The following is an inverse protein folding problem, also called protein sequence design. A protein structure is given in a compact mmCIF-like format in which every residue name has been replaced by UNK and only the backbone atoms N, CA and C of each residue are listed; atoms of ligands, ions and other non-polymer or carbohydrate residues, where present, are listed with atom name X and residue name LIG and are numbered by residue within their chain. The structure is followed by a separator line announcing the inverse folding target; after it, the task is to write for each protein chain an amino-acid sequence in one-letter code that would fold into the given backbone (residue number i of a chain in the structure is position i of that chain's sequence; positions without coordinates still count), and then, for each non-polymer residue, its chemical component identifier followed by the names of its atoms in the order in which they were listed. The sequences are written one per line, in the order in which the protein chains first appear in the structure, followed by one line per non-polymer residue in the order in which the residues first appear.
data_IF_748759077014
#
_entry.id   IF_748759077014
#
_cell.length_a   1.000
_cell.length_b   1.000
_cell.length_c   1.000
_cell.angle_alpha   90.00
_cell.angle_beta   90.00
_cell.angle_gamma   90.00
#
_symmetry.space_group_name_H-M   'P 1'
#
loop_
_entity.id
_entity.type
_entity.pdbx_description
1 polymer ?
#
# COMPACT_ATOMS: atom_id res chain seq x y z
N UNK A 1 -12.76 -5.24 -8.47
CA UNK A 1 -12.81 -3.98 -8.43
C UNK A 1 -11.84 -3.45 -7.07
N UNK A 2 -11.27 -2.94 -7.01
CA UNK A 2 -10.81 -1.67 -6.23
C UNK A 2 -12.28 -1.57 -4.79
N UNK A 3 -12.30 -1.62 -3.61
CA UNK A 3 -13.11 -1.07 -3.17
C UNK A 3 -13.04 -1.19 -1.29
N UNK A 4 -12.71 0.28 -0.47
CA UNK A 4 -12.67 0.77 0.81
C UNK A 4 -13.77 1.00 1.31
N UNK A 5 -14.41 1.10 2.57
CA UNK A 5 -14.79 2.13 3.45
C UNK A 5 -14.16 2.95 4.03
N UNK A 6 -14.50 3.90 3.64
CA UNK A 6 -13.32 5.37 4.26
C UNK A 6 -14.19 5.84 5.79
N UNK A 7 -14.85 6.21 5.84
CA UNK A 7 -15.71 6.72 7.07
C UNK A 7 -16.78 6.07 7.57
N UNK A 8 -17.23 5.43 8.50
CA UNK A 8 -18.47 4.89 9.17
C UNK A 8 -19.01 6.60 9.86
N UNK A 9 -20.15 7.00 9.33
CA UNK A 9 -20.82 8.18 9.87
C UNK A 9 -21.63 7.69 11.52
N UNK A 10 -22.29 6.84 11.61
CA UNK A 10 -22.98 6.43 12.53
C UNK A 10 -23.62 4.96 11.83
N UNK A 11 -23.63 3.99 12.99
CA UNK A 11 -24.66 2.74 13.18
C UNK A 11 -25.94 3.45 13.17
N UNK A 12 -26.56 2.24 12.52
CA UNK A 12 -28.24 2.62 12.66
C UNK A 12 -28.80 1.37 13.74
N UNK A 13 -28.91 1.54 15.07
CA UNK A 13 -29.77 1.04 15.87
C UNK A 13 -31.29 0.01 15.40
N UNK A 14 -31.21 -0.96 14.89
CA UNK A 14 -32.51 -1.45 14.21
C UNK A 14 -34.02 -1.63 14.83
N UNK A 15 -33.79 -1.52 16.27
CA UNK A 15 -35.60 -1.33 16.56
C UNK A 15 -36.08 -0.47 16.71
N UNK A 16 -35.06 0.91 17.19
CA UNK A 16 -35.72 2.55 17.81
C UNK A 16 -35.11 2.81 16.02
N UNK A 17 -34.52 2.35 15.11
CA UNK A 17 -33.86 3.56 13.67
C UNK A 17 -32.93 4.74 14.31
N UNK A 18 -32.17 4.97 15.47
CA UNK A 18 -31.58 5.91 16.24
C UNK A 18 -30.27 5.51 15.56
N UNK A 19 -29.55 6.97 15.41
CA UNK A 19 -28.21 7.01 15.00
C UNK A 19 -27.03 6.82 15.40
N UNK A 20 -26.23 5.69 16.15
CA UNK A 20 -25.81 5.32 17.54
C UNK A 20 -24.09 5.72 16.88
N UNK A 21 -22.91 6.40 17.24
CA UNK A 21 -21.81 6.81 17.11
C UNK A 21 -21.18 5.60 17.35
N UNK A 22 -20.43 4.75 16.59
CA UNK A 22 -19.68 3.98 16.02
C UNK A 22 -18.58 4.40 15.12
N UNK A 23 -17.45 2.83 15.61
CA UNK A 23 -15.74 2.97 14.43
C UNK A 23 -16.08 1.92 13.64
N UNK A 24 -16.87 0.69 14.26
CA UNK A 24 -17.10 -0.20 13.21
C UNK A 24 -18.68 -0.96 13.18
N UNK A 25 -18.87 -1.63 12.36
CA UNK A 25 -19.80 -2.42 12.16
C UNK A 25 -19.90 -4.00 12.27
N UNK A 26 -20.67 -4.90 13.59
CA UNK A 26 -20.57 -6.05 13.68
C UNK A 26 -21.40 -6.92 12.86
N UNK A 27 -21.49 -8.15 12.61
CA UNK A 27 -22.26 -9.30 12.21
C UNK A 27 -23.93 -8.27 12.32
N UNK A 28 -24.18 -7.77 10.96
CA UNK A 28 -26.15 -7.87 10.79
C UNK A 28 -26.10 -6.73 11.55
N UNK A 29 -25.57 -5.22 11.37
CA UNK A 29 -25.55 -4.42 12.10
C UNK A 29 -25.64 -3.38 10.52
N UNK A 30 -25.93 -2.35 10.93
CA UNK A 30 -26.52 -1.38 9.79
C UNK A 30 -25.85 0.02 9.85
N UNK A 31 -25.36 0.16 9.22
CA UNK A 31 -24.52 1.42 9.06
C UNK A 31 -24.57 2.81 8.26
N UNK A 32 -24.34 3.63 8.05
CA UNK A 32 -24.56 4.67 7.01
C UNK A 32 -22.65 5.44 6.99
N UNK A 33 -22.10 4.92 6.16
CA UNK A 33 -20.42 5.17 5.65
C UNK A 33 -20.28 5.28 3.88
N UNK A 34 -19.20 6.16 4.03
CA UNK A 34 -18.46 6.62 2.81
C UNK A 34 -17.63 5.41 2.59
N UNK A 35 -17.64 4.59 0.93
CA UNK A 35 -17.03 3.67 0.14
C UNK A 35 -16.41 4.69 -0.38
N UNK A 36 -15.00 3.96 -0.68
CA UNK A 36 -13.98 4.90 -1.96
C UNK A 36 -13.41 3.70 -2.73
N UNK A 37 -13.91 3.72 -4.36
CA UNK A 37 -13.09 2.80 -5.51
C UNK A 37 -11.99 3.29 -5.55
N UNK A 38 -11.10 2.40 -6.29
CA UNK A 38 -9.50 2.29 -7.00
C UNK A 38 -9.92 2.99 -8.53
N UNK A 39 -11.07 2.58 -8.46
CA UNK A 39 -11.43 3.36 -10.12
C UNK A 39 -12.73 3.38 -10.19
N UNK A 40 -12.66 4.65 -10.79
CA UNK A 40 -14.23 5.65 -11.46
C UNK A 40 -15.26 4.15 -11.80
N UNK A 41 -16.43 4.23 -11.00
CA UNK A 41 -17.50 3.38 -11.18
C UNK A 41 -18.92 4.32 -11.86
N UNK A 42 -19.83 3.46 -12.77
CA UNK A 42 -20.67 4.15 -12.56
C UNK A 42 -21.99 3.95 -12.22
N UNK A 43 -22.63 4.72 -11.24
CA UNK A 43 -23.59 4.25 -10.48
C UNK A 43 -24.74 4.87 -10.12
N UNK A 44 -25.93 4.91 -9.94
CA UNK A 44 -27.11 5.55 -8.92
C UNK A 44 -27.47 5.57 -7.50
N UNK A 45 -28.27 6.66 -7.57
CA UNK A 45 -28.69 6.30 -6.13
C UNK A 45 -29.88 5.23 -6.09
N UNK A 46 -29.64 4.42 -4.78
CA UNK A 46 -30.79 3.09 -4.82
C UNK A 46 -32.14 3.65 -5.30
N UNK A 47 -32.21 5.14 -4.51
CA UNK A 47 -33.91 5.35 -5.27
C UNK A 47 -33.99 5.76 -6.08
N UNK A 48 -33.11 6.23 -7.11
CA UNK A 48 -33.65 6.43 -8.37
C UNK A 48 -32.94 5.18 -9.50
N UNK A 49 -32.19 4.21 -9.54
CA UNK A 49 -31.67 3.06 -9.96
C UNK A 49 -31.62 1.67 -9.05
N UNK A 50 -32.47 0.41 -8.85
CA UNK A 50 -32.23 -0.01 -7.82
C UNK A 50 -30.48 -1.34 -8.18
N UNK A 51 -30.91 -1.68 -9.35
CA UNK A 51 -29.65 -1.99 -10.71
C UNK A 51 -28.56 -1.81 -10.37
N UNK A 52 -28.54 -0.52 -10.59
CA UNK A 52 -26.60 0.38 -10.64
C UNK A 52 -26.85 1.32 -9.25
N UNK A 53 -27.52 1.15 -8.60
CA UNK A 53 -27.17 2.00 -6.29
C UNK A 53 -27.60 0.48 -5.63
N UNK A 54 -27.44 -0.76 -5.95
CA UNK A 54 -27.33 -1.41 -5.18
C UNK A 54 -26.04 -2.19 -5.27
N UNK A 55 -25.40 -2.82 -4.34
CA UNK A 55 -23.69 -3.56 -4.56
C UNK A 55 -23.64 -4.21 -3.38
N UNK A 56 -22.86 -5.21 -3.38
CA UNK A 56 -22.22 -5.89 -2.81
C UNK A 56 -20.54 -5.87 -2.40
N UNK A 57 -20.15 -6.42 -0.98
CA UNK A 57 -18.80 -6.09 -0.81
C UNK A 57 -18.67 -7.48 -0.53
N UNK A 58 -17.35 -8.15 -1.65
CA UNK A 58 -16.84 -9.35 -0.94
C UNK A 58 -15.43 -9.20 -0.47
N UNK A 59 -15.32 -10.09 0.42
CA UNK A 59 -13.97 -10.18 1.17
C UNK A 59 -12.97 -10.52 0.12
N UNK A 60 -11.79 -9.79 -0.64
CA UNK A 60 -11.01 -10.73 -1.74
C UNK A 60 -10.23 -11.80 -1.21
N UNK A 61 -10.16 -12.05 0.17
CA UNK A 61 -9.47 -13.13 0.52
C UNK A 61 -10.10 -14.45 0.97
N UNK A 62 -11.25 -14.23 1.00
CA UNK A 62 -12.47 -15.15 1.52
C UNK A 62 -13.00 -15.79 0.70
N UNK A 63 -13.67 -14.58 -0.28
CA UNK A 63 -14.22 -14.62 -0.96
C UNK A 63 -15.83 -14.54 -0.69
N UNK A 64 -16.24 -14.14 0.45
CA UNK A 64 -17.37 -14.30 0.93
C UNK A 64 -17.93 -13.43 0.74
N UNK A 65 -19.48 -12.71 1.13
CA UNK A 65 -19.72 -11.46 1.10
C UNK A 65 -19.22 -10.95 2.37
N UNK A 66 -18.80 -9.50 1.95
CA UNK A 66 -18.81 -8.94 4.16
C UNK A 66 -19.42 -8.38 3.88
N UNK A 67 -20.11 -7.73 2.97
CA UNK A 67 -21.33 -6.71 2.88
C UNK A 67 -22.30 -6.80 1.71
N UNK A 68 -23.69 -6.20 1.99
CA UNK A 68 -24.73 -5.51 0.94
C UNK A 68 -24.84 -3.95 1.03
N UNK A 69 -24.95 -3.38 0.35
CA UNK A 69 -25.65 -1.49 0.68
C UNK A 69 -26.61 -1.43 -0.55
N UNK A 70 -26.77 -0.18 -0.12
CA UNK A 70 -27.63 0.79 -1.05
C UNK A 70 -27.10 2.01 -0.93
N UNK A 71 -26.42 2.23 -2.40
CA UNK A 71 -25.92 3.69 -2.68
C UNK A 71 -26.97 5.44 -2.61
N UNK A 72 -27.08 5.89 -1.06
CA UNK A 72 -27.78 6.91 -1.41
C UNK A 72 -27.13 8.06 -2.10
N UNK A 73 -26.33 8.38 -2.69
CA UNK A 73 -25.61 9.35 -3.10
C UNK A 73 -24.08 9.60 -3.32
N UNK A 74 -23.85 10.55 -4.55
CA UNK A 74 -22.57 10.50 -4.87
C UNK A 74 -21.94 11.60 -3.99
N UNK A 75 -20.70 11.59 -3.16
CA UNK A 75 -20.09 12.21 -2.24
C UNK A 75 -19.72 13.55 -3.17
N UNK A 76 -20.47 14.48 -3.22
CA UNK A 76 -19.78 16.00 -3.82
C UNK A 76 -18.08 16.82 -3.56
N UNK A 77 -17.55 16.04 -3.10
CA UNK A 77 -16.13 16.30 -2.46
C UNK A 77 -15.03 16.51 -3.33
N UNK A 78 -15.40 15.43 -4.31
CA UNK A 78 -14.80 15.23 -5.94
C UNK A 78 -15.55 15.73 -7.22
N UNK A 79 -16.86 16.13 -7.17
CA UNK A 79 -17.55 16.16 -8.23
C UNK A 79 -17.27 17.20 -8.88
N UNK A 80 -16.64 18.34 -8.83
CA UNK A 80 -16.12 19.60 -9.10
C UNK A 80 -14.58 19.18 -9.39
N UNK A 81 -13.95 18.37 -9.48
CA UNK A 81 -12.63 17.87 -9.98
C UNK A 81 -12.60 16.75 -11.48
N UNK A 82 -12.85 18.25 -12.54
CA UNK A 82 -12.36 17.82 -13.72
C UNK A 82 -11.09 16.73 -13.36
N UNK A 83 -10.50 15.61 -14.60
CA UNK A 83 -9.28 15.51 -14.24
C UNK A 83 -8.96 16.70 -15.74
N UNK A 84 -8.13 17.10 -15.02
CA UNK A 84 -7.44 18.34 -16.11
C UNK A 84 -6.50 17.30 -16.55
N UNK A 85 -6.80 16.97 -18.02
CA UNK A 85 -5.44 16.45 -18.99
C UNK A 85 -4.42 17.10 -19.29
N UNK A 86 -3.60 16.80 -18.52
CA UNK A 86 -2.19 17.51 -18.44
C UNK A 86 -1.48 17.15 -19.92
N UNK A 87 -0.96 18.29 -20.53
CA UNK A 87 -0.46 18.33 -21.99
C UNK A 87 0.65 17.60 -21.51
N UNK A 88 1.26 17.17 -20.73
CA UNK A 88 2.69 16.57 -20.64
C UNK A 88 2.51 14.99 -20.02
N UNK A 89 2.43 14.31 -20.80
CA UNK A 89 2.25 12.72 -20.67
C UNK A 89 3.34 11.96 -19.21
N UNK A 90 3.27 11.32 -18.85
CA UNK A 90 3.92 10.53 -17.94
C UNK A 90 5.20 9.34 -19.19
N UNK A 91 5.19 9.59 -19.86
CA UNK A 91 5.81 8.78 -20.96
C UNK A 91 6.61 9.83 -21.23
N UNK A 92 6.30 11.20 -21.38
CA UNK A 92 7.16 12.14 -22.03
C UNK A 92 8.48 12.78 -21.14
N UNK A 93 7.73 12.78 -19.63
CA UNK A 93 8.52 12.86 -18.55
C UNK A 93 9.63 11.65 -18.34
N UNK A 94 9.28 11.01 -18.66
CA UNK A 94 10.42 9.21 -18.54
C UNK A 94 11.36 9.12 -19.68
N UNK A 95 11.03 10.18 -21.03
CA UNK A 95 11.92 10.08 -22.24
C UNK A 95 12.74 11.19 -21.76
N UNK A 96 12.25 12.63 -21.11
CA UNK A 96 13.21 13.45 -20.89
C UNK A 96 14.16 13.18 -19.84
N UNK A 97 13.63 11.71 -19.01
CA UNK A 97 14.72 11.49 -18.57
C UNK A 97 15.54 10.57 -18.68
N UNK A 98 15.56 9.98 -19.69
CA UNK A 98 16.06 8.79 -20.61
C UNK A 98 16.03 7.89 -19.69
N UNK A 99 14.78 7.32 -19.11
CA UNK A 99 14.60 5.93 -17.96
C UNK A 99 12.82 5.49 -18.03
N UNK A 100 12.95 4.54 -17.88
CA UNK A 100 11.30 3.89 -17.49
C UNK A 100 11.03 4.25 -15.95
N UNK A 101 10.15 4.86 -15.72
CA UNK A 101 9.59 5.11 -14.37
C UNK A 101 9.12 3.63 -14.21
N UNK A 102 9.02 3.28 -12.97
CA UNK A 102 8.80 2.09 -12.41
C UNK A 102 8.69 2.27 -10.40
N UNK A 103 7.86 1.23 -10.36
CA UNK A 103 7.77 1.07 -8.41
C UNK A 103 8.83 -0.09 -8.06
N UNK A 104 9.71 -0.03 -7.34
CA UNK A 104 10.29 -0.86 -6.53
C UNK A 104 10.23 -0.87 -4.91
N UNK A 105 9.18 -1.88 -4.73
CA UNK A 105 8.39 -2.31 -3.81
C UNK A 105 9.22 -3.24 -2.58
N UNK A 106 9.52 -3.07 -1.53
CA UNK A 106 10.38 -3.87 -0.63
C UNK A 106 8.93 -4.32 0.12
N UNK A 107 8.91 -5.31 0.56
CA UNK A 107 8.31 -6.13 1.81
C UNK A 107 9.17 -6.38 2.52
N UNK A 108 8.65 -7.24 3.94
CA UNK A 108 9.44 -7.85 4.36
C UNK A 108 9.32 -7.62 6.32
N UNK A 109 9.69 -8.34 7.08
CA UNK A 109 10.03 -8.33 8.67
C UNK A 109 10.63 -7.22 8.67
N UNK A 110 9.84 -6.51 10.19
CA UNK A 110 11.10 -5.38 10.80
C UNK A 110 12.31 -5.86 11.14
N UNK A 111 13.40 -5.58 11.00
CA UNK A 111 14.82 -5.89 10.99
C UNK A 111 15.40 -6.65 9.96
N UNK A 112 14.77 -7.31 8.61
CA UNK A 112 15.21 -7.93 7.51
C UNK A 112 15.84 -7.62 6.70
N UNK A 113 16.17 -6.13 7.02
CA UNK A 113 17.33 -4.80 5.75
C UNK A 113 16.72 -4.43 4.34
N UNK A 114 15.11 -4.24 4.77
CA UNK A 114 14.80 -3.77 3.59
C UNK A 114 15.52 -1.73 3.60
N UNK A 115 15.41 -1.47 4.47
CA UNK A 115 15.35 0.44 4.26
C UNK A 115 17.40 -0.09 4.00
N UNK A 116 18.07 -0.63 4.44
CA UNK A 116 19.40 -0.73 4.27
C UNK A 116 19.25 -1.41 2.44
N UNK A 117 19.20 -2.35 2.16
CA UNK A 117 19.60 -2.32 0.93
C UNK A 117 18.58 -1.45 -0.32
N UNK A 118 17.22 -0.74 0.17
CA UNK A 118 16.93 0.18 -0.63
C UNK A 118 17.54 1.24 -0.47
N UNK A 119 18.00 1.71 0.68
CA UNK A 119 19.26 3.20 0.59
C UNK A 119 20.86 2.57 -0.60
N UNK A 120 21.06 1.41 -0.11
CA UNK A 120 22.30 0.94 -1.16
C UNK A 120 21.92 0.88 -2.57
N UNK A 121 20.20 0.53 -3.23
CA UNK A 121 19.78 0.48 -4.22
C UNK A 121 19.63 1.97 -5.08
N UNK A 122 19.08 2.79 -4.18
CA UNK A 122 19.37 4.16 -4.71
C UNK A 122 20.51 4.79 -5.06
N UNK A 123 21.61 4.40 -3.78
CA UNK A 123 22.85 5.52 -4.10
C UNK A 123 23.41 4.52 -5.98
N UNK A 124 23.26 3.26 -5.64
CA UNK A 124 23.64 2.92 -7.31
C UNK A 124 22.82 3.77 -8.32
N UNK A 125 21.52 3.34 -8.27
CA UNK A 125 20.86 3.75 -9.25
C UNK A 125 21.06 5.56 -9.58
N UNK A 126 21.60 6.09 -8.65
CA UNK A 126 21.68 7.67 -8.66
C UNK A 126 23.23 7.32 -9.13
N UNK A 127 24.05 6.72 -9.24
CA UNK A 127 25.23 6.91 -9.55
C UNK A 127 25.37 6.27 -10.93
N UNK A 128 24.25 5.48 -11.36
CA UNK A 128 24.27 5.30 -13.17
C UNK A 128 23.15 6.34 -13.81
N UNK A 129 23.06 7.70 -13.42
CA UNK A 129 22.63 8.27 -13.69
C UNK A 129 20.67 8.59 -13.77
N UNK A 130 20.45 7.44 -12.93
CA UNK A 130 18.64 7.22 -12.65
C UNK A 130 18.28 8.48 -11.50
N UNK A 131 17.30 8.98 -12.04
CA UNK A 131 16.35 9.83 -11.51
C UNK A 131 15.05 8.90 -10.31
N UNK A 132 15.75 8.82 -8.97
CA UNK A 132 15.17 7.70 -7.91
C UNK A 132 14.82 8.81 -6.98
N UNK A 133 13.66 8.59 -5.99
CA UNK A 133 12.97 8.76 -4.72
C UNK A 133 12.49 7.69 -3.93
N UNK A 134 13.20 7.47 -2.48
CA UNK A 134 13.21 6.82 -1.32
C UNK A 134 12.22 7.21 -0.54
N UNK A 135 10.89 6.23 -0.13
CA UNK A 135 10.34 6.59 0.24
C UNK A 135 10.29 5.60 1.47
N UNK A 136 10.58 5.81 2.77
CA UNK A 136 10.73 4.66 4.23
C UNK A 136 9.58 5.16 4.87
N UNK A 137 9.34 3.50 5.98
CA UNK A 137 8.51 4.07 6.81
C UNK A 137 8.79 5.00 7.78
N UNK A 138 9.69 5.46 8.28
CA UNK A 138 10.39 6.37 9.08
C UNK A 138 9.70 7.65 8.86
N UNK A 139 10.26 8.04 7.36
CA UNK A 139 10.26 9.58 6.68
C UNK A 139 8.63 9.69 5.77
N UNK A 140 7.87 8.92 5.91
CA UNK A 140 6.66 9.43 5.85
C UNK A 140 5.98 9.28 6.48
N UNK A 141 6.50 8.94 7.85
CA UNK A 141 5.39 8.66 8.93
C UNK A 141 5.30 9.87 10.11
N UNK A 142 6.72 10.67 9.68
CA UNK A 142 6.87 12.16 10.00
C UNK A 142 5.99 13.54 9.55
N UNK A 143 5.94 12.79 7.69
CA UNK A 143 5.36 13.91 6.93
C UNK A 143 3.63 13.63 6.79
N UNK A 144 3.38 12.97 5.78
CA UNK A 144 2.45 12.31 5.05
C UNK A 144 1.52 11.56 5.40
N UNK A 145 1.65 10.22 6.68
CA UNK A 145 1.05 9.76 7.47
C UNK A 145 1.22 10.32 8.75
N UNK A 146 1.48 11.25 9.40
CA UNK A 146 1.65 11.45 10.79
C UNK A 146 0.89 11.31 11.82
N UNK A 147 -0.97 11.58 10.88
CA UNK A 147 -2.02 11.24 11.52
C UNK A 147 -2.39 9.81 11.83
N UNK A 148 -1.78 8.91 10.73
CA UNK A 148 -1.70 7.05 10.90
C UNK A 148 -1.33 6.50 12.64
N UNK A 149 -1.87 5.78 13.47
CA UNK A 149 -1.70 4.92 14.31
C UNK A 149 -0.57 3.47 13.57
N UNK A 150 -0.86 2.53 14.54
CA UNK A 150 -0.40 0.92 14.03
C UNK A 150 -1.61 0.10 13.94
N UNK A 151 -3.28 0.68 14.36
CA UNK A 151 -4.15 -0.40 14.20
C UNK A 151 -3.90 -1.25 12.68
N UNK A 152 -4.40 -1.92 12.37
CA UNK A 152 -4.82 -2.72 10.78
C UNK A 152 -4.88 -1.63 10.03
N UNK A 153 -6.84 -0.64 10.47
CA UNK A 153 -6.82 0.40 9.64
C UNK A 153 -5.83 1.19 9.08
N UNK A 154 -5.17 1.82 9.97
CA UNK A 154 -3.98 2.43 9.55
C UNK A 154 -3.34 2.29 8.98
N UNK A 155 -2.59 0.72 9.40
CA UNK A 155 -1.71 -0.11 8.04
C UNK A 155 -1.68 0.09 6.42
N UNK A 156 -3.36 -0.23 6.35
CA UNK A 156 -4.08 -0.22 5.16
C UNK A 156 -3.99 1.02 4.67
N UNK A 157 -4.50 2.37 5.42
CA UNK A 157 -4.50 3.72 4.29
C UNK A 157 -3.38 4.28 4.68
N UNK A 158 -2.32 3.71 5.36
CA UNK A 158 -0.79 3.71 5.30
C UNK A 158 -0.49 3.80 3.61
N UNK A 159 -0.28 2.21 3.74
CA UNK A 159 0.10 1.69 2.14
C UNK A 159 -0.57 2.38 1.04
N UNK A 160 -1.85 2.16 1.22
CA UNK A 160 -2.62 3.08 0.48
C UNK A 160 -1.96 4.70 0.11
N UNK A 161 -2.00 5.52 0.59
CA UNK A 161 -1.03 6.72 0.90
C UNK A 161 0.33 6.48 0.20
N UNK A 162 1.23 5.85 0.37
CA UNK A 162 2.51 5.62 0.11
C UNK A 162 2.38 5.49 -1.33
N UNK A 163 1.67 4.18 -1.78
CA UNK A 163 1.25 3.65 -3.27
C UNK A 163 0.72 4.55 -4.06
N UNK A 164 -0.20 5.65 -3.43
CA UNK A 164 -0.40 7.35 -4.53
C UNK A 164 0.30 8.09 -4.49
N UNK A 165 1.32 8.26 -3.36
CA UNK A 165 2.85 9.36 -3.86
C UNK A 165 3.57 8.29 -4.50
N UNK A 166 4.33 6.86 -4.70
CA UNK A 166 5.07 6.05 -5.21
C UNK A 166 3.73 6.29 -6.82
N UNK A 167 3.00 6.31 -7.44
CA UNK A 167 2.52 6.11 -8.48
C UNK A 167 2.93 8.01 -9.04
N UNK A 168 2.11 8.87 -8.03
CA UNK A 168 2.59 10.12 -8.95
C UNK A 168 4.30 10.50 -9.02
N UNK A 169 4.88 9.40 -8.43
CA UNK A 169 6.36 10.32 -8.62
C UNK A 169 6.57 9.14 -10.02
N UNK A 170 6.15 7.95 -10.11
CA UNK A 170 6.32 7.35 -11.50
C UNK A 170 5.69 8.14 -12.52
N UNK A 171 4.87 8.51 -12.07
CA UNK A 171 4.10 9.74 -13.14
C UNK A 171 5.16 11.27 -13.56
N UNK A 172 5.94 11.72 -12.68
CA UNK A 172 6.66 12.87 -13.04
C UNK A 172 8.16 12.05 -13.63
N UNK A 173 8.23 10.68 -14.05
CA UNK A 173 9.28 9.99 -14.73
C UNK A 173 10.31 9.02 -13.54
N UNK A 174 10.32 9.02 -12.39
CA UNK A 174 11.36 8.57 -11.56
C UNK A 174 11.21 7.01 -11.30
N UNK A 175 12.04 6.62 -11.01
CA UNK A 175 12.04 5.04 -9.99
C UNK A 175 11.58 5.01 -8.59
N UNK A 176 10.73 5.13 -8.41
CA UNK A 176 9.94 5.43 -6.46
C UNK A 176 10.52 4.05 -5.77
N UNK A 177 11.56 4.19 -4.79
CA UNK A 177 11.95 2.59 -4.06
C UNK A 177 10.91 2.88 -2.93
N UNK A 178 10.22 2.15 -2.34
CA UNK A 178 9.15 1.96 -1.22
C UNK A 178 9.51 0.98 -0.17
N UNK A 179 10.28 1.06 0.81
CA UNK A 179 10.75 0.44 1.82
C UNK A 179 9.37 -0.08 3.01
N UNK A 180 8.78 -0.52 3.30
CA UNK A 180 7.73 -0.76 3.93
C UNK A 180 7.16 -2.32 4.57
N UNK A 181 7.11 -2.42 5.63
CA UNK A 181 6.68 -3.84 5.92
C UNK A 181 5.96 -4.27 4.67
N UNK A 182 4.39 -3.32 5.03
CA UNK A 182 3.01 -4.14 4.20
C UNK A 182 2.92 -5.38 4.44
N UNK A 183 2.61 -6.02 5.58
CA UNK A 183 2.31 -6.92 6.05
C UNK A 183 1.31 -8.21 5.27
N UNK A 184 -0.31 -7.30 5.11
CA UNK A 184 -1.05 -8.06 4.16
C UNK A 184 -0.74 -7.93 2.85
N UNK A 185 -0.99 -9.32 2.42
CA UNK A 185 -1.41 -9.52 0.71
C UNK A 185 -2.02 -9.01 0.09
N UNK A 186 -3.33 -8.69 0.11
CA UNK A 186 -4.27 -7.26 0.00
C UNK A 186 -3.73 -6.28 -0.29
N UNK A 187 -3.18 -5.57 0.61
CA UNK A 187 -2.22 -3.94 1.05
C UNK A 187 -1.18 -4.18 -0.26
N UNK A 188 -0.32 -4.91 -0.48
CA UNK A 188 0.07 -4.89 -1.73
C UNK A 188 0.06 -5.45 -3.20
N UNK A 189 -1.21 -5.76 -2.75
CA UNK A 189 -2.13 -5.80 -4.47
C UNK A 189 -2.77 -4.93 -4.43
N UNK A 190 -3.11 -4.11 -3.60
CA UNK A 190 -3.80 -2.23 -3.68
C UNK A 190 -2.92 -1.70 -4.22
N UNK A 191 -1.61 -1.90 -3.08
CA UNK A 191 -0.88 -0.87 -3.88
C UNK A 191 -0.26 -0.99 -5.25
N UNK A 192 -0.19 -2.24 -5.90
CA UNK A 192 0.31 -2.69 -7.36
C UNK A 192 -1.18 -2.25 -8.08
N UNK A 193 -2.47 -2.37 -7.49
CA UNK A 193 -3.38 -2.17 -8.55
C UNK A 193 -3.14 -0.11 -8.65
N UNK A 194 -2.96 0.17 -8.03
CA UNK A 194 -2.83 1.34 -7.73
C UNK A 194 -1.62 1.91 -8.59
N UNK A 195 -0.54 1.19 -8.46
CA UNK A 195 0.98 1.73 -9.39
C UNK A 195 -0.12 1.16 -10.89
N UNK A 196 -0.65 0.40 -11.24
CA UNK A 196 -1.37 0.53 -13.01
C UNK A 196 -0.99 2.17 -13.27
N UNK A 197 -0.47 2.28 -14.71
CA UNK A 197 -0.47 1.59 -15.68
C UNK A 197 1.43 1.47 -15.63
N UNK A 198 1.63 1.86 -14.75
CA UNK A 198 3.61 1.46 -14.20
C UNK A 198 3.90 0.10 -13.50
N UNK A 199 5.56 -0.27 -13.91
CA UNK A 199 5.64 -1.23 -13.82
C UNK A 199 6.34 -1.36 -12.26
N UNK A 200 5.43 -2.58 -11.71
CA UNK A 200 5.51 -2.57 -10.22
C UNK A 200 6.26 -4.07 -9.82
N UNK A 201 7.50 -3.57 -8.65
CA UNK A 201 8.41 -4.64 -8.97
C UNK A 201 8.45 -5.16 -6.84
N UNK A 202 7.47 -6.20 -6.96
CA UNK A 202 7.73 -6.54 -5.35
C UNK A 202 8.88 -7.27 -5.10
N UNK A 203 9.61 -6.78 -4.32
CA UNK A 203 10.84 -6.89 -3.96
C UNK A 203 10.70 -8.17 -2.53
N UNK A 204 10.69 -8.81 -2.44
CA UNK A 204 10.54 -9.57 -0.73
C UNK A 204 11.59 -9.94 -0.41
N UNK A 205 11.72 -9.00 1.20
CA UNK A 205 13.09 -9.04 1.53
C UNK A 205 12.86 -10.77 2.82
N UNK A 206 13.44 -11.51 2.24
CA UNK A 206 13.03 -12.90 3.22
C UNK A 206 13.94 -12.63 3.99
N UNK A 207 14.15 -12.73 5.18
CA UNK A 207 14.51 -13.11 6.35
C UNK A 207 13.71 -13.65 7.41
N UNK A 208 14.44 -14.93 8.08
CA UNK A 208 13.26 -15.46 9.17
C UNK A 208 13.58 -14.81 10.07
N UNK A 209 11.98 -15.02 11.19
CA UNK A 209 11.85 -13.89 12.08
C UNK A 209 12.79 -13.82 13.37
N UNK A 210 13.54 -15.15 13.95
CA UNK A 210 14.42 -14.98 14.59
C UNK A 210 15.31 -14.74 14.34
N UNK A 211 16.11 -14.63 13.14
CA UNK A 211 17.42 -13.00 12.41
C UNK A 211 16.88 -12.08 12.54
N UNK A 212 15.88 -11.82 12.24
CA UNK A 212 15.14 -10.09 12.61
C UNK A 212 15.06 -9.56 13.78
N UNK A 213 14.66 -10.60 14.76
CA UNK A 213 14.73 -10.39 16.56
C UNK A 213 16.15 -10.23 17.06
N UNK A 214 17.26 -11.61 16.41
CA UNK A 214 18.59 -11.19 16.58
C UNK A 214 19.23 -9.66 16.70
N UNK A 215 18.89 -9.44 15.23
CA UNK A 215 19.67 -7.93 14.51
C UNK A 215 18.61 -6.82 15.26
N UNK A 216 17.88 -6.59 15.78
CA UNK A 216 16.42 -5.85 16.36
C UNK A 216 17.60 -4.51 16.93
N UNK A 217 17.92 -4.02 15.37
CA UNK A 217 18.92 -2.71 15.81
C UNK A 217 18.16 -1.28 16.32
N UNK A 218 16.60 -1.56 16.45
CA UNK A 218 16.21 -0.74 16.84
C UNK A 218 15.09 -0.86 17.93
N UNK A 219 15.56 -1.85 18.89
CA UNK A 219 15.07 -2.55 19.97
C UNK A 219 13.43 -2.52 19.94
N UNK A 220 12.90 -2.30 18.69
CA UNK A 220 11.50 -2.32 18.32
C UNK A 220 11.05 -4.02 18.64
N UNK A 221 11.89 -5.33 18.60
CA UNK A 221 11.31 -6.54 19.05
C UNK A 221 11.64 -6.29 21.01
N UNK A 222 12.65 -6.54 20.97
CA UNK A 222 12.65 -6.27 22.86
C UNK A 222 11.49 -5.52 23.18
N UNK A 223 10.92 -4.20 23.04
CA UNK A 223 9.93 -3.35 23.64
C UNK A 223 8.72 -4.19 23.17
N UNK A 224 8.29 -5.34 21.69
CA UNK A 224 7.09 -5.53 21.84
C UNK A 224 6.77 -6.71 22.56
N UNK A 225 8.04 -7.41 23.01
CA UNK A 225 7.79 -8.59 23.72
C UNK A 225 7.87 -7.72 25.44
N UNK A 226 7.66 -7.09 25.60
CA UNK A 226 7.82 -6.45 26.82
C UNK A 226 6.36 -5.97 26.92
N UNK A 227 5.52 -5.92 25.65
CA UNK A 227 4.29 -5.72 25.70
C UNK A 227 4.10 -3.82 25.72
N UNK A 228 5.34 -3.13 25.64
CA UNK A 228 5.03 -1.77 25.29
C UNK A 228 4.86 -1.18 23.67
N UNK A 229 4.70 -1.95 22.79
CA UNK A 229 4.61 -2.09 21.41
C UNK A 229 3.73 -3.02 20.88
N UNK A 230 2.38 -2.72 21.07
CA UNK A 230 0.98 -3.65 20.83
C UNK A 230 1.36 -3.90 19.02
N UNK A 231 0.68 -4.90 18.81
CA UNK A 231 0.29 -5.01 17.03
C UNK A 231 1.41 -5.09 16.29
N UNK A 232 2.51 -5.59 16.91
CA UNK A 232 4.03 -5.69 16.54
C UNK A 232 3.93 -6.67 15.08
N UNK A 233 4.49 -6.20 13.90
CA UNK A 233 3.88 -7.45 12.98
C UNK A 233 5.41 -8.36 13.35
N UNK A 234 4.88 -9.83 13.44
CA UNK A 234 5.52 -10.76 13.38
C UNK A 234 5.40 -10.92 14.96
N UNK A 235 5.17 -10.71 16.03
CA UNK A 235 4.89 -11.54 17.35
C UNK A 235 3.24 -11.30 17.80
N UNK A 236 2.84 -10.44 17.63
CA UNK A 236 1.51 -10.11 17.70
C UNK A 236 0.33 -9.80 16.56
N UNK A 237 1.03 -9.08 15.33
CA UNK A 237 0.33 -9.25 14.48
C UNK A 237 0.68 -9.58 13.30
N UNK A 238 -0.05 -10.70 12.49
CA UNK A 238 0.83 -11.43 11.26
C UNK A 238 1.84 -10.86 10.24
N UNK A 239 2.16 -11.63 9.63
CA UNK A 239 3.14 -10.91 8.36
C UNK A 239 2.91 -12.15 6.93
N UNK A 240 2.60 -11.61 6.20
CA UNK A 240 1.78 -12.47 4.82
C UNK A 240 3.12 -12.76 3.75
N UNK A 241 3.52 -13.67 3.84
CA UNK A 241 4.96 -13.92 2.99
C UNK A 241 3.88 -13.70 1.99
N UNK A 242 4.64 -12.78 0.59
CA UNK A 242 4.31 -13.02 -0.88
C UNK A 242 4.60 -14.23 -1.36
N UNK A 243 3.12 -14.52 -2.45
CA UNK A 243 3.49 -16.42 -3.04
C UNK A 243 4.17 -15.75 -4.10
N UNK A 244 4.34 -14.69 -4.95
CA UNK A 244 4.83 -14.51 -6.10
C UNK A 244 5.32 -13.24 -6.56
N UNK A 245 6.24 -12.74 -5.70
CA UNK A 245 7.29 -11.56 -5.53
C UNK A 245 7.92 -11.50 -6.97
N UNK A 246 8.04 -10.63 -7.49
CA UNK A 246 9.23 -10.35 -9.03
C UNK A 246 10.31 -10.86 -8.62
N UNK A 247 11.06 -10.37 -7.27
CA UNK A 247 12.18 -10.77 -7.30
C UNK A 247 12.49 -10.97 -5.18
N UNK A 248 13.30 -12.24 -5.14
CA UNK A 248 13.25 -12.82 -3.87
C UNK A 248 14.56 -12.31 -3.30
N UNK A 249 14.90 -11.93 -2.04
CA UNK A 249 15.84 -11.68 -1.60
C UNK A 249 16.23 -12.16 0.42
N UNK A 250 16.69 -13.48 0.14
CA UNK A 250 17.43 -14.09 1.40
C UNK A 250 18.96 -13.23 2.43
N UNK A 251 18.25 -12.53 2.79
CA UNK A 251 19.47 -11.41 3.74
C UNK A 251 20.53 -12.57 4.97
N UNK A 252 19.82 -13.71 5.13
CA UNK A 252 20.81 -14.48 6.49
C UNK A 252 22.09 -14.24 6.52
N UNK A 253 22.95 -15.14 4.95
CA UNK A 253 24.41 -14.93 5.02
C UNK A 253 24.44 -14.38 3.36
N UNK A 254 23.88 -13.32 3.19
CA UNK A 254 24.71 -12.62 1.99
C UNK A 254 24.75 -11.51 2.16
N UNK A 255 25.75 -10.82 1.85
CA UNK A 255 26.32 -9.66 1.77
C UNK A 255 25.36 -8.16 1.16
N UNK A 256 24.96 -7.15 1.84
CA UNK A 256 23.90 -6.73 1.05
C UNK A 256 24.05 -5.89 -0.31
N UNK A 257 25.73 -5.66 -0.60
CA UNK A 257 26.16 -5.47 -1.43
C UNK A 257 25.86 -6.38 -2.97
N UNK A 258 26.15 -7.59 -2.55
CA UNK A 258 25.73 -8.83 -3.46
C UNK A 258 24.35 -8.68 -3.93
N UNK A 259 23.50 -8.89 -2.91
CA UNK A 259 21.68 -8.59 -3.17
C UNK A 259 21.19 -7.15 -4.02
N UNK A 260 22.23 -6.08 -3.67
CA UNK A 260 22.13 -5.15 -4.32
C UNK A 260 22.39 -4.82 -5.18
N UNK A 261 23.13 -5.79 -6.03
CA UNK A 261 24.02 -5.87 -7.27
C UNK A 261 23.41 -6.80 -8.18
N UNK A 262 22.36 -7.97 -7.15
CA UNK A 262 21.68 -8.87 -8.06
C UNK A 262 20.41 -8.19 -8.42
N UNK A 263 19.90 -7.35 -7.37
CA UNK A 263 18.30 -6.55 -7.77
C UNK A 263 19.14 -5.49 -8.65
N UNK A 264 19.83 -4.99 -8.89
CA UNK A 264 19.98 -3.97 -10.36
C UNK A 264 20.13 -4.61 -11.48
N UNK A 265 20.90 -6.19 -11.46
CA UNK A 265 20.90 -7.38 -12.78
C UNK A 265 19.45 -7.53 -12.91
N UNK A 266 18.72 -7.79 -12.04
CA UNK A 266 17.32 -7.86 -12.16
C UNK A 266 16.21 -6.90 -12.48
N UNK A 267 16.47 -5.91 -12.36
CA UNK A 267 16.48 -3.99 -12.52
C UNK A 267 16.14 -4.43 -14.35
N UNK A 268 17.74 -4.31 -14.54
CA UNK A 268 18.52 -4.43 -16.35
C UNK A 268 17.40 -5.37 -17.22
N UNK A 269 16.98 -6.71 -16.63
CA UNK A 269 16.98 -7.89 -17.23
C UNK A 269 15.26 -7.69 -17.65
N UNK A 270 14.45 -6.44 -16.61
CA UNK A 270 13.49 -6.27 -16.80
C UNK A 270 13.03 -4.87 -17.91
N UNK A 271 13.99 -4.60 -18.16
CA UNK A 271 14.18 -3.12 -18.82
C UNK A 271 13.64 -2.11 -18.59
N UNK A 272 13.63 -2.22 -16.62
CA UNK A 272 13.38 -0.76 -15.86
C UNK A 272 14.88 0.07 -16.11
N UNK A 273 16.10 -0.53 -16.44
CA UNK A 273 17.50 0.28 -16.45
C UNK A 273 18.02 0.14 -17.49
N UNK A 274 18.64 0.70 -18.65
CA UNK A 274 19.17 0.79 -19.42
C UNK A 274 20.60 -0.26 -19.24
#
# INVERSE_FOLDING_TARGET
MSATVTALKYRIDVDSGAHLAARALASNEIGFCNISTATPVAFDPYTANRDTGGFILIDRFTQETAAAGMIAFALRRASNIHWHDSTITPRQRAELKAQQAAIVWFTGLSGAGKSTIANRLEQKLVALGCHTMLLDGDNVRHGLNRDLGFTDADRVENIRRVAEAARLMAEAGLVSICAFISPFRADRQMARDIAAPHPFIEVFVDTPIDECIRRDPKGLYAKARAGAIPNFTGIDSPYEPPETPEIRLNTTDTDPEALCDRLVAELRQRHILA
#
